data_IF_461256339796
#
_entry.id   IF_461256339796
#
_cell.length_a   1.000
_cell.length_b   1.000
_cell.length_c   1.000
_cell.angle_alpha   90.00
_cell.angle_beta   90.00
_cell.angle_gamma   90.00
#
_symmetry.space_group_name_H-M   'P 1'
#
loop_
_entity.id
_entity.type
_entity.pdbx_description
1 polymer ?
#
# COMPACT_ATOMS: atom_id res chain seq x y z
N UNK A 1 7.31 -20.36 -10.63
CA UNK A 1 8.01 -19.97 -10.87
C UNK A 1 7.89 -19.87 -12.57
N UNK A 2 8.33 -18.80 -13.15
CA UNK A 2 8.34 -18.76 -14.91
C UNK A 2 9.91 -19.48 -15.09
N UNK A 3 10.13 -20.78 -15.31
CA UNK A 3 10.97 -21.27 -16.36
C UNK A 3 11.99 -20.54 -17.21
N UNK A 4 13.11 -20.56 -16.76
CA UNK A 4 14.55 -20.15 -17.48
C UNK A 4 13.97 -20.37 -19.03
N UNK A 5 14.88 -19.87 -19.93
CA UNK A 5 14.46 -19.38 -21.29
C UNK A 5 13.25 -19.03 -22.19
N UNK A 6 11.83 -19.44 -21.19
CA UNK A 6 10.76 -19.11 -21.92
C UNK A 6 10.20 -17.43 -22.03
N UNK A 7 11.10 -16.52 -20.84
CA UNK A 7 11.03 -14.96 -21.06
C UNK A 7 12.76 -14.86 -21.73
N UNK A 8 12.64 -13.72 -22.72
CA UNK A 8 13.65 -13.31 -23.30
C UNK A 8 14.24 -12.74 -21.96
N UNK A 9 16.05 -12.83 -22.07
CA UNK A 9 16.85 -12.14 -21.30
C UNK A 9 16.87 -10.66 -20.88
N UNK A 10 16.67 -10.03 -22.03
CA UNK A 10 16.49 -8.60 -21.80
C UNK A 10 14.79 -8.12 -21.31
N UNK A 11 13.98 -8.60 -21.42
CA UNK A 11 12.95 -8.82 -20.42
C UNK A 11 12.75 -8.97 -19.23
N UNK A 12 13.81 -10.23 -18.35
CA UNK A 12 13.81 -10.62 -17.59
C UNK A 12 14.48 -9.63 -17.00
N UNK A 13 15.69 -9.20 -17.23
CA UNK A 13 16.50 -8.25 -17.12
C UNK A 13 15.75 -6.89 -16.40
N UNK A 14 15.42 -6.19 -17.20
CA UNK A 14 14.23 -4.97 -16.84
C UNK A 14 13.77 -5.34 -16.22
N UNK A 15 12.63 -6.39 -15.87
CA UNK A 15 12.13 -6.10 -14.64
C UNK A 15 12.48 -6.74 -13.59
N UNK A 16 13.76 -7.32 -13.15
CA UNK A 16 13.87 -7.52 -11.73
C UNK A 16 15.17 -6.58 -11.51
N UNK A 17 15.44 -5.25 -12.35
CA UNK A 17 15.72 -3.90 -12.05
C UNK A 17 14.89 -2.89 -12.26
N UNK A 18 13.63 -3.47 -12.19
CA UNK A 18 12.34 -2.31 -11.48
C UNK A 18 12.64 -2.03 -10.12
N UNK A 19 12.67 -0.76 -9.96
CA UNK A 19 12.42 -0.16 -8.41
C UNK A 19 11.09 -0.12 -8.05
N UNK A 20 10.80 -0.78 -6.53
CA UNK A 20 9.34 -1.08 -6.18
C UNK A 20 9.42 0.76 -5.10
N UNK A 21 8.06 1.06 -4.75
CA UNK A 21 7.96 1.94 -4.53
C UNK A 21 8.33 1.41 -2.76
N UNK A 22 8.47 2.51 -1.94
CA UNK A 22 8.42 1.78 -0.21
C UNK A 22 7.15 1.59 0.23
N UNK A 23 7.01 0.56 1.44
CA UNK A 23 5.87 0.26 1.92
C UNK A 23 5.55 0.95 3.27
N UNK A 24 4.47 0.56 3.55
CA UNK A 24 3.80 1.53 5.01
C UNK A 24 4.20 0.48 6.05
N UNK A 25 3.92 1.52 7.18
CA UNK A 25 3.28 1.37 8.48
C UNK A 25 2.03 1.71 8.31
N UNK A 26 1.12 1.04 8.68
CA UNK A 26 -0.26 1.35 9.48
C UNK A 26 -0.64 1.12 10.59
N UNK A 27 -1.34 1.66 11.12
CA UNK A 27 -2.28 1.90 12.36
C UNK A 27 -3.76 1.36 12.30
N UNK A 28 -4.50 0.60 12.94
CA UNK A 28 -5.75 0.75 12.87
C UNK A 28 -6.05 0.21 14.74
N UNK A 29 -7.23 1.79 15.12
CA UNK A 29 -7.69 1.57 16.55
C UNK A 29 -8.53 1.56 16.54
N UNK A 30 -9.41 1.03 17.07
CA UNK A 30 -10.46 0.34 17.69
C UNK A 30 -11.01 1.88 18.60
N UNK A 31 -11.68 2.21 18.65
CA UNK A 31 -12.20 3.39 19.25
C UNK A 31 -13.54 2.75 20.37
N UNK A 32 -13.96 3.44 21.60
CA UNK A 32 -14.56 3.21 22.21
C UNK A 32 -16.09 4.18 21.67
N UNK A 33 -17.26 3.15 21.66
CA UNK A 33 -18.52 3.75 21.29
C UNK A 33 -18.23 5.12 21.65
N UNK A 34 -18.94 5.93 20.79
CA UNK A 34 -19.30 7.36 20.54
C UNK A 34 -18.42 8.24 20.91
N UNK A 35 -17.25 7.79 20.86
CA UNK A 35 -15.97 8.40 21.78
C UNK A 35 -15.65 9.47 20.49
N UNK A 36 -15.54 9.42 19.25
CA UNK A 36 -14.90 10.00 18.65
C UNK A 36 -16.33 10.06 17.01
N UNK A 37 -16.26 11.43 16.65
CA UNK A 37 -16.89 11.54 15.05
C UNK A 37 -16.72 10.62 13.99
N UNK A 38 -17.50 10.39 13.40
CA UNK A 38 -16.95 9.64 11.64
C UNK A 38 -16.86 11.13 10.76
N UNK A 39 -15.41 11.01 10.48
CA UNK A 39 -15.04 11.86 9.25
C UNK A 39 -15.01 11.78 8.08
N UNK A 40 -15.99 11.86 7.04
CA UNK A 40 -16.07 11.71 5.81
C UNK A 40 -14.60 12.52 4.98
N UNK A 41 -13.64 12.58 5.40
CA UNK A 41 -12.53 13.04 4.66
C UNK A 41 -11.13 12.55 5.29
N UNK A 42 -10.33 12.31 4.26
CA UNK A 42 -8.98 12.19 4.37
C UNK A 42 -8.18 13.28 5.28
N UNK A 43 -7.43 13.01 6.45
CA UNK A 43 -6.14 13.95 6.73
C UNK A 43 -4.92 13.36 6.47
N UNK A 44 -4.56 14.66 5.65
CA UNK A 44 -3.00 14.24 5.10
C UNK A 44 -2.07 15.31 5.77
N UNK A 45 -1.30 14.78 6.77
CA UNK A 45 0.01 15.53 7.42
C UNK A 45 1.32 15.57 6.76
N UNK A 46 1.56 16.67 6.31
CA UNK A 46 3.07 16.84 5.74
C UNK A 46 3.85 17.67 5.88
N UNK A 47 5.49 17.13 6.61
CA UNK A 47 6.26 17.87 7.37
C UNK A 47 7.09 19.11 6.22
N UNK A 48 7.27 18.45 5.00
CA UNK A 48 7.93 18.97 3.93
C UNK A 48 7.10 18.82 2.85
N UNK A 49 7.47 19.87 1.60
CA UNK A 49 7.03 19.79 0.62
C UNK A 49 6.70 18.86 -0.13
N UNK A 50 7.13 17.67 -0.08
CA UNK A 50 6.98 16.39 -0.44
C UNK A 50 6.07 15.54 -0.03
N UNK A 51 4.82 15.14 -1.03
CA UNK A 51 3.82 14.23 -0.61
C UNK A 51 4.28 12.91 -0.18
N UNK A 52 5.12 12.17 -1.14
CA UNK A 52 6.25 11.48 -0.27
C UNK A 52 7.28 11.80 0.22
N UNK A 53 8.04 11.78 1.38
CA UNK A 53 8.82 11.71 2.05
C UNK A 53 9.83 10.43 1.93
N UNK A 54 10.75 10.57 0.97
CA UNK A 54 11.09 9.05 0.57
C UNK A 54 12.70 9.12 1.08
N UNK A 55 13.05 10.74 1.76
CA UNK A 55 14.53 10.55 2.51
C UNK A 55 14.34 11.17 3.60
N UNK A 56 13.39 10.39 4.57
CA UNK A 56 13.55 10.85 5.79
C UNK A 56 14.67 9.91 6.74
N UNK A 57 15.62 10.55 7.71
CA UNK A 57 16.24 10.25 8.62
C UNK A 57 14.88 9.32 9.95
N UNK A 58 15.12 8.21 10.23
CA UNK A 58 14.43 7.21 11.25
C UNK A 58 13.98 8.32 12.51
N UNK A 59 14.82 8.90 12.68
CA UNK A 59 14.54 9.98 14.05
C UNK A 59 13.40 10.75 13.57
N UNK A 60 13.46 11.53 12.18
CA UNK A 60 12.38 12.03 12.61
C UNK A 60 10.82 11.25 11.90
N UNK A 61 10.85 10.07 11.22
CA UNK A 61 9.64 9.70 11.24
C UNK A 61 8.22 9.86 12.25
N UNK A 62 6.96 10.07 12.34
CA UNK A 62 6.56 10.27 10.69
C UNK A 62 6.49 11.28 10.15
N UNK A 63 7.20 12.27 8.94
CA UNK A 63 7.05 13.54 8.74
C UNK A 63 6.24 13.50 7.58
N UNK A 64 5.65 12.24 7.54
CA UNK A 64 4.55 12.54 6.08
C UNK A 64 3.35 11.07 6.72
N UNK A 65 2.20 11.42 6.63
CA UNK A 65 1.16 9.99 7.25
C UNK A 65 0.16 11.13 6.70
N UNK A 66 -1.54 9.64 6.40
CA UNK A 66 -2.47 9.82 6.32
C UNK A 66 -3.09 9.44 7.46
N UNK A 67 -4.84 10.25 7.99
CA UNK A 67 -5.17 9.59 8.49
C UNK A 67 -7.10 9.42 8.01
N UNK A 68 -7.61 8.69 8.55
CA UNK A 68 -9.09 8.65 7.90
C UNK A 68 -10.08 7.70 8.73
N UNK A 69 -11.41 8.02 9.38
CA UNK A 69 -12.13 7.13 9.81
C UNK A 69 -13.10 6.43 8.91
N UNK A 70 -12.69 5.05 8.73
CA UNK A 70 -13.39 4.04 7.61
C UNK A 70 -15.00 4.18 8.19
N UNK A 71 -15.59 4.44 7.04
CA UNK A 71 -17.05 4.29 7.18
C UNK A 71 -17.41 2.82 7.93
N UNK A 72 -18.04 2.81 9.07
CA UNK A 72 -19.07 1.77 9.44
C UNK A 72 -21.10 1.86 8.73
N UNK A 73 -21.51 0.53 9.16
CA UNK A 73 -22.84 0.71 8.94
C UNK A 73 -23.80 0.55 10.10
N UNK A 74 -22.38 0.64 11.52
CA UNK A 74 -23.23 1.01 12.59
C UNK A 74 -23.80 2.12 12.92
N UNK A 75 -23.48 3.08 12.05
CA UNK A 75 -23.10 4.68 12.79
C UNK A 75 -22.68 5.47 11.58
N UNK A 76 -23.31 6.36 11.39
CA UNK A 76 -22.92 7.69 10.77
C UNK A 76 -22.91 9.02 11.30
N UNK A 77 -23.08 8.61 12.05
CA UNK A 77 -22.28 10.25 13.32
C UNK A 77 -20.98 9.74 14.10
N UNK A 78 -20.15 8.21 14.61
CA UNK A 78 -19.43 7.98 15.39
C UNK A 78 -18.67 7.16 14.66
N UNK A 79 -17.53 7.24 14.65
CA UNK A 79 -16.04 6.40 13.88
C UNK A 79 -16.19 5.29 15.21
N UNK A 80 -16.36 3.63 14.72
CA UNK A 80 -15.62 2.74 15.35
C UNK A 80 -13.98 2.59 15.08
N UNK A 81 -13.43 2.98 14.63
CA UNK A 81 -12.23 2.77 14.24
C UNK A 81 -11.15 4.03 13.48
N UNK A 82 -10.14 4.12 13.52
CA UNK A 82 -9.37 4.95 12.49
C UNK A 82 -8.47 4.26 12.04
N UNK A 83 -7.61 4.96 11.02
CA UNK A 83 -6.47 4.14 10.44
C UNK A 83 -6.09 5.27 10.05
N UNK A 84 -4.28 4.81 11.09
CA UNK A 84 -3.15 5.67 10.13
C UNK A 84 -2.34 5.10 9.21
N UNK A 85 -1.55 5.79 8.10
CA UNK A 85 -0.30 5.20 7.63
C UNK A 85 0.63 6.11 6.69
N UNK A 86 1.25 5.69 7.53
CA UNK A 86 2.64 6.60 7.12
C UNK A 86 3.93 6.11 6.38
N UNK A 87 4.59 6.37 5.37
CA UNK A 87 5.33 5.47 4.66
C UNK A 87 6.29 4.85 5.34
N UNK A 88 6.87 4.17 4.88
CA UNK A 88 8.17 3.24 5.59
C UNK A 88 8.96 2.21 4.38
N UNK A 89 10.03 2.41 4.54
CA UNK A 89 11.65 2.10 3.85
C UNK A 89 11.58 0.31 4.42
N UNK A 90 12.02 -0.44 3.45
CA UNK A 90 11.39 -2.27 3.66
C UNK A 90 12.72 -2.63 4.56
N UNK A 91 14.09 -1.72 4.42
CA UNK A 91 15.41 -2.00 5.18
C UNK A 91 15.14 -1.82 6.65
N UNK A 92 13.63 -1.32 7.24
CA UNK A 92 13.33 -1.14 8.47
C UNK A 92 13.52 -2.41 9.60
N UNK A 93 12.78 -3.25 8.50
CA UNK A 93 12.17 -4.43 8.83
C UNK A 93 12.47 -5.65 8.27
N UNK A 94 13.95 -5.45 7.48
CA UNK A 94 14.61 -6.27 6.64
C UNK A 94 15.48 -7.46 7.92
N UNK A 95 15.82 -6.88 9.08
CA UNK A 95 16.08 -8.20 10.24
C UNK A 95 15.01 -9.43 10.05
N UNK A 96 13.76 -8.91 9.78
CA UNK A 96 12.64 -9.93 10.38
C UNK A 96 12.22 -11.12 8.80
N UNK A 97 13.15 -10.39 7.54
CA UNK A 97 12.73 -11.43 6.53
C UNK A 97 12.77 -12.47 6.67
N UNK A 98 11.87 -13.38 6.23
CA UNK A 98 12.13 -15.06 6.17
C UNK A 98 11.37 -15.75 7.15
N UNK A 99 10.99 -14.81 8.50
CA UNK A 99 10.60 -15.21 9.22
C UNK A 99 8.64 -15.17 8.81
N UNK A 100 7.90 -16.67 9.75
CA UNK A 100 6.81 -16.55 9.69
C UNK A 100 5.55 -15.58 10.00
N UNK A 101 4.46 -15.37 9.67
CA UNK A 101 3.15 -14.89 10.08
C UNK A 101 2.85 -14.88 11.48
N UNK A 102 2.84 -14.13 12.60
CA UNK A 102 2.87 -14.35 14.20
C UNK A 102 4.14 -15.16 14.92
N UNK A 103 5.13 -15.05 13.83
CA UNK A 103 5.95 -16.14 14.17
C UNK A 103 7.65 -15.29 14.28
N UNK A 104 7.80 -13.49 14.37
CA UNK A 104 8.19 -12.67 14.29
C UNK A 104 9.41 -12.22 15.67
N UNK A 105 9.35 -12.85 16.89
CA UNK A 105 10.13 -13.03 17.99
C UNK A 105 9.31 -11.62 18.60
N UNK A 106 9.68 -11.05 19.54
CA UNK A 106 9.92 -9.52 20.52
C UNK A 106 9.75 -8.71 20.10
N UNK A 107 10.91 -8.81 20.13
CA UNK A 107 11.84 -7.40 19.42
C UNK A 107 10.90 -6.90 18.38
N UNK A 108 10.14 -7.63 17.53
CA UNK A 108 9.32 -7.51 16.29
C UNK A 108 8.22 -6.65 16.83
N UNK A 109 7.67 -7.02 17.79
CA UNK A 109 6.72 -6.45 18.81
C UNK A 109 6.95 -5.13 19.01
N UNK A 110 7.85 -5.09 20.14
CA UNK A 110 8.67 -3.46 20.51
C UNK A 110 8.94 -2.79 19.25
N UNK A 111 9.12 -3.31 18.19
CA UNK A 111 9.38 -2.07 17.15
C UNK A 111 7.97 -1.52 16.57
N UNK A 112 7.39 -2.43 16.78
CA UNK A 112 5.63 -1.96 16.03
C UNK A 112 5.40 -0.78 17.09
N UNK A 113 5.35 -1.81 18.74
CA UNK A 113 5.29 -0.55 19.78
C UNK A 113 5.19 0.54 19.29
N UNK A 114 6.48 1.07 19.12
CA UNK A 114 7.46 1.71 19.01
C UNK A 114 7.18 3.30 18.06
N UNK A 115 7.03 2.54 16.70
CA UNK A 115 5.70 3.15 15.69
C UNK A 115 4.80 3.67 15.92
N UNK A 116 3.96 2.82 16.70
CA UNK A 116 2.94 3.28 16.80
C UNK A 116 2.49 4.22 18.12
N UNK A 117 3.15 4.07 18.94
CA UNK A 117 3.23 5.16 20.28
C UNK A 117 4.00 6.19 19.25
N UNK A 118 4.78 6.44 18.63
CA UNK A 118 5.02 7.70 17.24
C UNK A 118 4.13 8.35 16.68
N UNK A 119 3.03 7.26 16.23
CA UNK A 119 1.80 7.84 15.11
C UNK A 119 1.32 8.35 16.25
N UNK A 120 0.76 7.76 17.47
CA UNK A 120 -0.07 8.10 17.85
C UNK A 120 0.16 9.51 19.29
N UNK A 121 1.39 9.84 19.18
CA UNK A 121 1.94 10.90 19.70
C UNK A 121 1.70 12.05 18.49
N UNK A 122 1.79 11.85 17.27
CA UNK A 122 2.09 12.89 16.09
C UNK A 122 0.60 13.00 15.95
N UNK A 123 -0.50 12.15 15.84
CA UNK A 123 -2.20 12.67 15.87
C UNK A 123 -2.45 12.97 16.30
N UNK A 124 -2.36 13.19 18.01
CA UNK A 124 -2.69 13.38 19.09
C UNK A 124 -2.36 15.42 19.22
N UNK A 125 -1.40 15.99 18.47
CA UNK A 125 -1.30 17.27 18.19
C UNK A 125 -2.92 17.60 16.97
N UNK A 126 -3.02 16.89 16.12
CA UNK A 126 -3.88 17.32 15.41
C UNK A 126 -5.42 16.64 15.60
N UNK A 127 -5.63 15.34 17.05
CA UNK A 127 -6.83 15.37 17.60
C UNK A 127 -6.57 15.26 19.17
N UNK A 128 -6.86 16.18 19.70
CA UNK A 128 -6.06 16.11 21.40
C UNK A 128 -7.51 15.37 21.78
N UNK A 129 -6.61 14.54 22.91
CA UNK A 129 -7.62 13.92 23.43
C UNK A 129 -7.86 12.28 22.65
N UNK A 130 -7.19 12.29 20.99
CA UNK A 130 -7.80 10.75 20.42
C UNK A 130 -7.15 9.31 21.40
N UNK A 131 -6.50 9.78 22.29
CA UNK A 131 -5.68 8.49 22.58
C UNK A 131 -6.42 7.70 23.92
N UNK A 132 -6.83 8.48 24.57
CA UNK A 132 -7.97 8.29 25.22
C UNK A 132 -9.25 7.16 24.93
N UNK A 133 -9.71 7.71 24.04
CA UNK A 133 -10.67 7.03 23.21
C UNK A 133 -10.73 5.68 22.78
N UNK A 134 -9.08 5.07 22.78
CA UNK A 134 -8.51 4.27 22.05
C UNK A 134 -8.87 2.93 22.98
N UNK A 135 -9.60 1.75 22.53
CA UNK A 135 -9.77 0.54 23.31
C UNK A 135 -8.47 -0.77 22.83
N UNK A 136 -8.42 -0.34 21.79
CA UNK A 136 -7.08 -1.39 20.91
C UNK A 136 -6.26 -0.79 19.98
N UNK A 137 -4.98 -1.42 19.33
CA UNK A 137 -4.55 -1.04 18.35
C UNK A 137 -3.83 -2.34 18.15
N UNK A 138 -3.68 -2.30 16.52
CA UNK A 138 -3.13 -2.99 15.39
C UNK A 138 -2.67 -1.99 14.80
N UNK A 139 -1.10 -2.91 14.25
CA UNK A 139 -0.64 -2.40 12.80
C UNK A 139 0.21 -3.43 12.13
N UNK A 140 0.64 -2.57 10.72
CA UNK A 140 1.21 -3.51 9.76
C UNK A 140 2.17 -3.10 9.50
N UNK A 141 3.64 -3.91 8.80
CA UNK A 141 4.28 -3.35 7.91
C UNK A 141 4.59 -3.89 6.53
N UNK A 142 5.66 -3.06 6.17
CA UNK A 142 6.03 -3.51 4.61
C UNK A 142 5.85 -5.63 4.63
N UNK A 143 6.54 -6.41 5.87
CA UNK A 143 6.25 -7.62 5.99
C UNK A 143 5.08 -8.26 6.11
N UNK A 144 4.09 -7.50 6.44
CA UNK A 144 2.67 -7.66 6.88
C UNK A 144 2.14 -7.95 5.27
N UNK A 145 2.37 -6.64 4.62
CA UNK A 145 2.36 -6.75 2.65
C UNK A 145 2.76 -7.57 2.10
N UNK A 146 3.81 -7.92 2.68
CA UNK A 146 4.69 -9.23 2.06
C UNK A 146 4.03 -10.46 1.82
N UNK A 147 3.64 -10.92 3.37
CA UNK A 147 3.60 -12.16 3.40
C UNK A 147 1.73 -12.15 3.27
N UNK A 148 0.99 -11.26 3.23
CA UNK A 148 -0.60 -10.86 2.81
C UNK A 148 -1.30 -11.61 1.42
N UNK A 149 -0.43 -10.33 0.84
CA UNK A 149 -0.43 -10.38 -0.64
C UNK A 149 0.30 -10.70 -1.59
N UNK A 150 1.70 -11.09 -1.03
CA UNK A 150 2.85 -11.46 -2.08
C UNK A 150 3.35 -10.82 -2.42
N UNK A 151 3.11 -9.41 -2.39
CA UNK A 151 3.94 -7.85 -2.80
C UNK A 151 5.32 -7.93 -2.43
N UNK A 152 5.95 -7.75 -3.41
CA UNK A 152 7.53 -7.80 -3.64
C UNK A 152 7.92 -6.56 -2.14
N UNK A 153 8.55 -7.06 -1.12
CA UNK A 153 8.77 -5.82 -0.04
C UNK A 153 7.87 -5.13 0.33
N UNK A 154 6.33 -5.29 -0.10
CA UNK A 154 5.36 -4.67 0.99
C UNK A 154 5.16 -3.34 0.08
N UNK A 155 5.73 -3.35 -1.25
CA UNK A 155 5.43 -1.72 -2.01
C UNK A 155 4.21 -1.63 -1.70
N UNK A 156 3.43 -0.15 -1.48
CA UNK A 156 2.13 0.46 -1.26
C UNK A 156 1.85 0.44 -2.76
N UNK A 157 2.96 1.11 -3.81
CA UNK A 157 2.19 1.25 -4.88
C UNK A 157 2.95 0.63 -6.36
N UNK A 158 3.59 -0.81 -5.78
CA UNK A 158 4.40 -1.94 -6.59
C UNK A 158 5.47 -1.39 -7.69
N UNK A 159 5.80 -1.21 -8.49
CA UNK A 159 6.82 -0.95 -9.31
C UNK A 159 6.72 1.05 -9.57
N UNK A 160 8.00 1.78 -8.68
CA UNK A 160 8.19 3.11 -9.25
C UNK A 160 8.15 3.65 -10.71
N UNK A 161 7.18 4.71 -11.04
CA UNK A 161 6.58 4.88 -12.27
C UNK A 161 7.79 5.96 -12.35
N UNK A 162 8.57 6.64 -13.42
CA UNK A 162 8.93 7.46 -13.57
C UNK A 162 8.61 8.02 -15.15
N UNK A 163 8.14 9.46 -15.01
CA UNK A 163 7.43 10.42 -15.96
C UNK A 163 8.39 11.07 -16.98
N UNK A 164 9.43 10.50 -16.32
CA UNK A 164 11.06 10.86 -17.64
C UNK A 164 10.54 10.01 -18.33
N UNK A 165 11.10 8.68 -18.22
CA UNK A 165 10.94 7.29 -18.79
C UNK A 165 9.37 6.29 -18.34
N UNK A 166 8.60 7.07 -19.17
CA UNK A 166 7.07 5.69 -18.67
C UNK A 166 7.53 4.57 -19.29
N UNK A 167 7.99 4.37 -20.19
CA UNK A 167 8.21 3.28 -20.62
C UNK A 167 9.20 2.13 -20.10
N UNK A 168 10.72 2.64 -19.15
CA UNK A 168 10.65 1.53 -18.66
C UNK A 168 10.16 0.85 -17.81
N UNK A 169 8.92 1.68 -16.93
CA UNK A 169 8.24 0.66 -15.90
C UNK A 169 7.11 0.57 -16.04
N UNK A 170 6.69 0.48 -17.64
CA UNK A 170 5.51 -0.37 -18.02
C UNK A 170 5.28 -1.52 -18.15
N UNK A 171 4.55 -2.50 -17.80
CA UNK A 171 4.23 -3.63 -18.15
C UNK A 171 2.78 -3.83 -18.67
N UNK A 172 3.61 -4.95 -20.12
CA UNK A 172 2.00 -4.92 -21.04
C UNK A 172 1.54 -5.96 -20.24
N UNK A 173 0.10 -5.64 -20.29
CA UNK A 173 -0.86 -7.31 -19.88
C UNK A 173 -0.25 -8.74 -20.37
N UNK A 174 -0.27 -8.64 -22.06
CA UNK A 174 -0.45 -9.53 -23.13
C UNK A 174 1.63 -9.91 -22.59
N UNK A 175 1.46 -11.53 -22.15
CA UNK A 175 3.24 -11.64 -22.38
C UNK A 175 3.76 -12.62 -23.41
N UNK A 176 4.80 -12.68 -23.61
CA UNK A 176 5.12 -13.76 -24.84
C UNK A 176 5.15 -15.11 -24.49
N UNK A 177 4.45 -15.74 -23.77
CA UNK A 177 3.79 -16.72 -23.41
C UNK A 177 2.85 -16.91 -23.66
N UNK A 178 2.18 -18.01 -24.12
CA UNK A 178 0.76 -18.01 -24.72
C UNK A 178 -0.31 -18.41 -23.66
N UNK A 179 -1.19 -17.57 -23.36
CA UNK A 179 -2.35 -18.00 -22.72
C UNK A 179 -1.88 -17.40 -21.25
N UNK A 180 -0.96 -16.27 -20.92
CA UNK A 180 -0.29 -15.91 -19.87
C UNK A 180 -0.39 -14.66 -20.35
N UNK A 181 -1.16 -13.77 -18.85
CA UNK A 181 -1.29 -12.15 -18.67
C UNK A 181 -1.12 -11.81 -17.41
N UNK A 182 -0.57 -10.76 -17.42
CA UNK A 182 -0.48 -10.20 -16.52
C UNK A 182 -1.46 -8.58 -16.09
N UNK A 183 -2.28 -8.75 -14.63
CA UNK A 183 -3.28 -8.04 -14.24
C UNK A 183 -2.93 -7.49 -12.75
N UNK A 184 -3.26 -6.20 -12.69
CA UNK A 184 -2.95 -5.73 -11.36
C UNK A 184 -2.09 -4.47 -10.98
N UNK A 185 -1.41 -4.21 -10.14
CA UNK A 185 -1.01 -2.86 -9.68
C UNK A 185 0.18 -2.55 -10.55
N UNK A 186 1.26 -3.35 -11.04
CA UNK A 186 2.33 -3.26 -11.30
C UNK A 186 2.60 -2.94 -13.15
N UNK A 187 1.00 -2.70 -13.87
CA UNK A 187 1.13 -2.92 -15.37
C UNK A 187 1.39 -1.69 -15.50
N UNK A 188 0.35 -0.43 -15.78
CA UNK A 188 0.47 0.81 -15.86
C UNK A 188 0.21 1.74 -15.16
N UNK A 189 -0.90 1.42 -14.03
CA UNK A 189 -1.35 2.67 -13.10
C UNK A 189 -1.49 1.59 -11.84
N UNK A 190 -1.10 2.40 -10.31
CA UNK A 190 -1.37 1.60 -9.50
C UNK A 190 -2.78 2.45 -8.26
N UNK A 191 -2.83 1.73 -7.80
CA UNK A 191 -3.96 2.60 -6.79
C UNK A 191 -5.34 2.09 -7.46
N UNK A 192 -6.45 2.31 -6.88
CA UNK A 192 -7.56 1.58 -6.97
C UNK A 192 -7.83 1.49 -8.28
N UNK A 193 -7.83 2.89 -9.35
CA UNK A 193 -8.34 3.36 -10.20
C UNK A 193 -7.46 2.50 -11.46
N UNK A 194 -6.11 2.53 -11.07
CA UNK A 194 -5.16 1.90 -12.19
C UNK A 194 -5.81 0.58 -11.90
N UNK A 195 -5.78 -0.61 -11.29
CA UNK A 195 -6.07 -1.61 -11.13
C UNK A 195 -7.00 -2.10 -11.99
N UNK A 196 -8.07 -0.87 -11.68
CA UNK A 196 -9.99 -1.28 -12.86
C UNK A 196 -9.04 -1.51 -13.86
N UNK A 197 -8.94 0.08 -14.16
CA UNK A 197 -8.11 0.44 -15.65
C UNK A 197 -7.44 -0.73 -16.50
N UNK A 198 -6.39 -1.32 -15.65
CA UNK A 198 -5.28 -2.22 -16.17
C UNK A 198 -6.55 -4.05 -16.23
N UNK A 199 -7.29 -4.12 -15.40
CA UNK A 199 -7.81 -5.10 -15.84
C UNK A 199 -8.54 -5.04 -17.14
N UNK A 200 -9.93 -3.60 -17.29
CA UNK A 200 -9.88 -3.53 -18.37
C UNK A 200 -9.30 -3.94 -19.72
N UNK A 201 -8.09 -3.10 -19.57
CA UNK A 201 -7.11 -3.57 -20.74
C UNK A 201 -6.76 -4.93 -20.93
N UNK A 202 -6.19 -5.62 -19.48
CA UNK A 202 -6.17 -7.17 -19.69
C UNK A 202 -6.99 -7.67 -20.42
N UNK A 203 -8.29 -7.52 -19.92
CA UNK A 203 -10.06 -8.35 -20.64
C UNK A 203 -9.75 -8.14 -22.17
N UNK A 204 -9.42 -6.77 -22.60
CA UNK A 204 -9.28 -6.27 -23.91
C UNK A 204 -8.46 -7.28 -25.08
N UNK A 205 -7.45 -7.90 -24.37
CA UNK A 205 -6.58 -8.71 -24.82
C UNK A 205 -7.20 -10.20 -25.12
N UNK A 206 -8.08 -10.59 -24.25
CA UNK A 206 -9.13 -12.05 -24.44
C UNK A 206 -10.11 -11.55 -26.19
N UNK A 207 -11.26 -10.37 -25.38
CA UNK A 207 -12.41 -10.35 -25.96
C UNK A 207 -12.26 -9.21 -26.87
N UNK A 208 -11.38 -8.31 -27.15
CA UNK A 208 -11.25 -7.45 -28.22
C UNK A 208 -11.84 -6.52 -27.20
N UNK A 209 -10.96 -5.34 -27.28
CA UNK A 209 -10.89 -3.69 -26.74
C UNK A 209 -12.95 -3.31 -27.13
N UNK A 210 -12.98 -3.00 -28.76
CA UNK A 210 -14.47 -3.18 -28.78
C UNK A 210 -15.62 -3.33 -28.39
N UNK A 211 -15.31 -4.57 -28.04
CA UNK A 211 -16.27 -5.80 -27.30
C UNK A 211 -16.62 -5.23 -26.33
N UNK A 212 -15.74 -5.14 -25.46
CA UNK A 212 -15.70 -5.05 -24.16
C UNK A 212 -16.41 -3.75 -23.88
N UNK A 213 -15.68 -2.45 -24.50
CA UNK A 213 -16.10 -1.09 -23.99
C UNK A 213 -17.32 -0.94 -24.05
N UNK A 214 -17.85 -1.35 -25.56
CA UNK A 214 -19.37 -1.36 -25.68
C UNK A 214 -20.41 -2.35 -24.80
N UNK A 215 -19.96 -3.56 -24.12
CA UNK A 215 -20.83 -3.52 -22.93
C UNK A 215 -20.24 -3.11 -21.66
N UNK A 216 -19.58 -2.27 -21.78
CA UNK A 216 -19.44 -1.30 -20.52
C UNK A 216 -20.24 -0.42 -20.76
N UNK A 217 -20.08 0.29 -21.46
CA UNK A 217 -20.99 1.57 -21.69
C UNK A 217 -22.46 1.01 -21.65
N UNK A 218 -22.84 0.29 -22.51
CA UNK A 218 -24.78 -0.69 -22.47
C UNK A 218 -24.92 -1.39 -21.29
N UNK A 219 -24.25 -1.62 -20.59
CA UNK A 219 -24.76 -2.47 -19.65
C UNK A 219 -25.24 -1.77 -18.07
#
# INVERSE_FOLDING_TARGET
MIEEGKLRKFYRNRITRLENTWGAFSLYAVLQKDAFPYLNKNYFHYQNEGILNTDYDQESWPNNYYFYTPASSSSDKYAESFTIIADMKFEEVSKWQGTQINQRGEDYKEFKAEKTERLLVAIEKRFPGIRSKIVKTYSSTPLTFQDYTATHRGSAYGIMKDCNDPIRSIILPKTKISNLYFTGQNLNLHGMMGVTAGAVITCSELLGLKYLTNKIANG
#
